data_IF_095280456919
#
_entry.id   IF_095280456919
#
_cell.length_a   1.000
_cell.length_b   1.000
_cell.length_c   1.000
_cell.angle_alpha   90.00
_cell.angle_beta   90.00
_cell.angle_gamma   90.00
#
_symmetry.space_group_name_H-M   'P 1'
#
loop_
_entity.id
_entity.type
_entity.pdbx_description
1 polymer ?
#
# COMPACT_ATOMS: atom_id res chain seq x y z
N UNK A 1 -5.11 6.14 0.71
CA UNK A 1 -5.49 6.22 -0.06
C UNK A 1 -7.49 6.14 -0.03
N UNK A 2 -7.61 7.24 0.12
CA UNK A 2 -9.53 7.28 0.42
C UNK A 2 -10.71 6.16 -0.23
N UNK A 3 -11.66 6.06 -0.52
CA UNK A 3 -13.04 5.60 -1.01
C UNK A 3 -13.08 6.11 -2.30
N UNK A 4 -12.67 7.23 -2.63
CA UNK A 4 -13.29 8.11 -3.91
C UNK A 4 -11.98 7.75 -4.73
N UNK A 5 -10.61 7.53 -4.60
CA UNK A 5 -9.32 7.27 -4.78
C UNK A 5 -9.17 5.97 -5.12
N UNK A 6 -9.44 5.18 -4.65
CA UNK A 6 -9.56 3.77 -4.70
C UNK A 6 -10.77 3.07 -5.63
N UNK A 7 -11.92 4.30 -5.74
CA UNK A 7 -13.14 3.51 -6.85
C UNK A 7 -12.36 4.15 -7.99
N UNK A 8 -11.95 5.41 -8.54
CA UNK A 8 -11.23 6.10 -9.33
C UNK A 8 -10.05 5.24 -9.95
N UNK A 9 -9.05 4.87 -9.18
CA UNK A 9 -8.21 3.38 -9.53
C UNK A 9 -8.83 2.35 -10.52
N UNK A 10 -9.99 1.84 -9.49
CA UNK A 10 -10.49 0.34 -10.62
C UNK A 10 -10.39 0.95 -11.55
N UNK A 11 -11.56 2.08 -12.14
CA UNK A 11 -12.55 2.24 -13.14
C UNK A 11 -11.34 2.67 -13.86
N UNK A 12 -10.07 2.94 -14.11
CA UNK A 12 -9.10 2.97 -14.62
C UNK A 12 -8.65 1.61 -15.44
N UNK A 13 -8.98 0.91 -14.67
CA UNK A 13 -8.28 -0.80 -14.79
C UNK A 13 -8.67 -1.18 -15.95
N UNK A 14 -8.39 -1.70 -17.02
CA UNK A 14 -8.45 -1.88 -18.49
C UNK A 14 -9.23 -3.23 -18.47
N UNK A 15 -8.93 -4.01 -17.20
CA UNK A 15 -10.40 -5.21 -17.17
C UNK A 15 -11.75 -4.95 -16.44
N UNK A 16 -11.89 -3.81 -16.10
CA UNK A 16 -12.98 -3.50 -15.12
C UNK A 16 -14.08 -2.58 -16.17
N UNK A 17 -15.40 -3.31 -16.40
CA UNK A 17 -16.52 -2.70 -16.82
C UNK A 17 -17.39 -2.07 -16.08
N UNK A 18 -17.58 -2.78 -14.64
CA UNK A 18 -18.35 -1.88 -13.74
C UNK A 18 -17.67 -1.75 -12.36
N UNK A 19 -17.91 -0.78 -11.98
CA UNK A 19 -17.75 -0.57 -9.86
C UNK A 19 -18.79 -0.59 -9.25
N UNK A 20 -18.87 -1.32 -8.24
CA UNK A 20 -20.41 -1.26 -7.12
C UNK A 20 -19.51 -0.65 -5.58
N UNK A 21 -19.85 0.50 -5.69
CA UNK A 21 -19.37 1.90 -4.51
C UNK A 21 -20.32 1.11 -3.06
N UNK A 22 -19.51 1.39 -2.16
CA UNK A 22 -20.07 0.80 -1.36
C UNK A 22 -20.64 -0.91 -0.76
N UNK A 23 -19.96 -2.04 -1.66
CA UNK A 23 -19.90 -3.10 -1.43
C UNK A 23 -19.72 -3.43 -0.38
N UNK A 24 -20.44 -4.23 0.46
CA UNK A 24 -20.59 -5.03 1.95
C UNK A 24 -19.25 -5.86 1.89
N UNK A 25 -18.81 -6.10 3.49
CA UNK A 25 -17.55 -6.85 3.47
C UNK A 25 -17.94 -8.30 2.76
N UNK A 26 -18.73 -9.03 3.46
CA UNK A 26 -19.50 -10.81 3.13
C UNK A 26 -19.95 -10.06 2.06
N UNK A 27 -20.05 -11.29 1.18
CA UNK A 27 -20.95 -11.23 -0.06
C UNK A 27 -22.42 -11.94 0.29
N UNK A 28 -23.33 -10.71 0.09
CA UNK A 28 -24.86 -11.68 0.27
C UNK A 28 -25.37 -12.52 -0.74
N UNK A 29 -26.30 -13.09 -0.59
CA UNK A 29 -27.01 -14.34 -1.67
C UNK A 29 -27.83 -12.40 -2.38
N UNK A 30 -28.45 -11.99 -1.67
CA UNK A 30 -28.91 -10.77 -2.65
C UNK A 30 -27.91 -9.87 -3.57
N UNK A 31 -26.94 -9.79 -3.25
CA UNK A 31 -25.86 -9.41 -4.06
C UNK A 31 -25.72 -10.11 -5.51
N UNK A 32 -25.55 -11.22 -4.92
CA UNK A 32 -24.98 -11.94 -6.27
C UNK A 32 -26.71 -12.19 -7.30
N UNK A 33 -27.58 -12.48 -6.28
CA UNK A 33 -28.88 -12.43 -6.96
C UNK A 33 -29.50 -11.27 -8.11
N UNK A 34 -28.92 -10.11 -7.42
CA UNK A 34 -29.41 -8.75 -7.86
C UNK A 34 -28.82 -8.38 -9.12
N UNK A 35 -27.01 -8.70 -9.16
CA UNK A 35 -26.50 -8.44 -10.38
C UNK A 35 -26.16 -9.62 -11.17
N UNK A 36 -26.93 -10.88 -11.01
CA UNK A 36 -26.47 -11.80 -11.66
C UNK A 36 -25.14 -12.88 -11.91
N UNK A 37 -24.69 -12.39 -10.74
CA UNK A 37 -22.95 -13.31 -10.67
C UNK A 37 -22.94 -14.54 -11.09
N UNK A 38 -22.27 -14.98 -11.68
CA UNK A 38 -22.17 -16.12 -12.16
C UNK A 38 -20.49 -16.46 -11.35
N UNK A 39 -19.80 -16.16 -11.34
CA UNK A 39 -18.18 -16.50 -11.04
C UNK A 39 -17.76 -14.72 -9.48
N UNK A 40 -16.98 -15.79 -8.87
CA UNK A 40 -16.83 -14.48 -7.69
C UNK A 40 -14.80 -15.07 -7.84
N UNK A 41 -14.32 -13.72 -7.68
CA UNK A 41 -12.45 -14.12 -8.08
C UNK A 41 -12.12 -13.38 -6.76
N UNK A 42 -10.72 -13.93 -6.07
CA UNK A 42 -10.48 -13.35 -5.56
C UNK A 42 -8.66 -14.02 -5.31
N UNK A 43 -7.86 -12.66 -5.18
CA UNK A 43 -6.15 -12.98 -5.29
C UNK A 43 -5.91 -14.27 -4.28
N UNK A 44 -4.95 -14.65 -4.36
CA UNK A 44 -4.45 -15.24 -3.43
C UNK A 44 -4.20 -14.76 -2.14
N UNK A 45 -4.23 -13.56 -1.86
CA UNK A 45 -4.03 -12.86 -0.94
C UNK A 45 -4.46 -13.11 0.79
N UNK A 46 -3.77 -12.73 1.68
CA UNK A 46 -4.64 -13.64 3.06
C UNK A 46 -6.27 -13.04 3.22
N UNK A 47 -7.26 -13.65 3.32
CA UNK A 47 -8.82 -13.34 3.30
C UNK A 47 -8.93 -13.25 4.98
N UNK A 48 -8.88 -11.65 5.54
CA UNK A 48 -9.68 -11.24 6.94
C UNK A 48 -11.07 -12.15 6.72
N UNK A 49 -11.10 -11.91 8.13
CA UNK A 49 -12.74 -13.02 8.15
C UNK A 49 -13.48 -11.52 9.09
N UNK A 50 -14.29 -11.82 8.37
CA UNK A 50 -15.63 -10.56 9.06
C UNK A 50 -15.26 -10.93 11.07
N UNK A 51 -14.98 -10.07 11.50
CA UNK A 51 -15.13 -9.88 13.24
C UNK A 51 -14.08 -11.16 13.36
N UNK A 52 -13.14 -11.40 12.51
CA UNK A 52 -12.37 -12.65 13.23
C UNK A 52 -13.37 -13.81 13.23
N UNK A 53 -14.18 -14.29 13.02
CA UNK A 53 -15.12 -15.08 12.40
C UNK A 53 -15.94 -16.15 11.33
N UNK A 54 -16.46 -14.90 10.53
CA UNK A 54 -17.08 -15.20 9.01
C UNK A 54 -16.47 -15.02 7.71
N UNK A 55 -16.55 -15.88 7.12
CA UNK A 55 -15.71 -15.91 6.07
C UNK A 55 -16.60 -15.02 4.87
N UNK A 56 -16.16 -13.96 5.21
CA UNK A 56 -16.49 -13.30 4.01
C UNK A 56 -16.88 -14.00 2.11
N UNK A 57 -16.28 -14.94 1.73
CA UNK A 57 -16.74 -15.67 0.31
C UNK A 57 -17.80 -16.96 1.12
N UNK A 58 -18.29 -16.86 2.45
CA UNK A 58 -19.16 -18.54 2.43
C UNK A 58 -20.11 -18.46 1.56
N UNK A 59 -20.99 -17.65 1.35
CA UNK A 59 -21.85 -17.62 0.85
C UNK A 59 -21.79 -18.00 -1.36
N UNK A 60 -20.73 -17.44 -1.80
CA UNK A 60 -19.99 -17.85 -3.04
C UNK A 60 -19.42 -19.09 -3.07
N UNK A 61 -18.64 -19.23 -1.88
CA UNK A 61 -17.93 -21.26 -1.60
C UNK A 61 -19.10 -21.83 -1.70
N UNK A 62 -20.48 -21.84 -0.70
CA UNK A 62 -21.29 -22.83 -0.31
C UNK A 62 -22.08 -22.94 -2.41
N UNK A 63 -22.31 -22.04 -3.13
CA UNK A 63 -22.90 -21.96 -4.07
C UNK A 63 -21.87 -22.27 -4.70
N UNK A 64 -20.82 -22.82 -5.13
CA UNK A 64 -19.50 -23.34 -6.31
C UNK A 64 -19.27 -22.37 -6.94
N UNK A 65 -19.42 -21.10 -7.02
CA UNK A 65 -18.89 -20.03 -7.85
C UNK A 65 -17.65 -19.14 -7.49
N UNK A 66 -17.19 -19.71 -6.35
CA UNK A 66 -15.69 -19.08 -5.79
C UNK A 66 -14.85 -19.74 -6.23
N UNK A 67 -13.72 -19.09 -6.96
CA UNK A 67 -12.21 -19.08 -7.71
C UNK A 67 -11.37 -17.92 -6.92
N UNK A 68 -10.03 -18.90 -7.00
CA UNK A 68 -9.20 -17.96 -6.45
C UNK A 68 -7.91 -18.23 -7.32
N UNK A 69 -7.50 -16.12 -7.94
CA UNK A 69 -6.97 -16.53 -9.17
C UNK A 69 -5.52 -16.23 -7.82
N UNK A 70 -4.28 -16.80 -8.93
CA UNK A 70 -2.86 -16.21 -8.96
C UNK A 70 -2.27 -15.12 -9.32
N UNK A 71 -1.49 -14.61 -9.43
CA UNK A 71 -1.46 -13.06 -9.90
C UNK A 71 0.01 -13.51 -10.12
N UNK A 72 0.44 -14.05 -9.76
CA UNK A 72 1.91 -14.54 -10.28
C UNK A 72 2.80 -13.18 -9.75
N UNK A 73 2.55 -12.58 -8.63
CA UNK A 73 3.05 -11.43 -8.48
C UNK A 73 3.18 -11.12 -6.98
N UNK A 74 4.57 -11.00 -6.24
CA UNK A 74 5.10 -10.42 -4.88
C UNK A 74 4.92 -8.91 -4.49
N UNK A 75 4.40 -8.27 -5.39
CA UNK A 75 4.12 -6.71 -5.13
C UNK A 75 2.49 -6.78 -4.01
N UNK A 76 3.20 -6.19 -2.98
CA UNK A 76 1.73 -5.80 -2.17
C UNK A 76 2.09 -3.94 -1.60
N UNK A 77 0.57 -3.87 -1.17
CA UNK A 77 0.73 -2.08 -0.74
C UNK A 77 1.77 -2.03 0.17
N UNK A 78 2.08 -2.83 1.48
CA UNK A 78 2.56 -3.12 2.78
C UNK A 78 4.32 -3.19 1.84
N UNK A 79 4.34 -3.66 1.04
CA UNK A 79 5.94 -3.53 0.27
C UNK A 79 6.51 -2.39 -0.49
N UNK A 80 5.43 -1.61 -1.00
CA UNK A 80 5.28 -0.34 -1.58
C UNK A 80 5.52 0.88 -0.19
N UNK A 81 4.57 0.99 0.78
CA UNK A 81 5.31 1.42 2.25
C UNK A 81 6.56 1.09 2.21
N UNK A 82 6.92 0.02 3.04
CA UNK A 82 8.02 -0.38 3.15
C UNK A 82 9.04 0.42 2.56
N UNK A 83 9.33 0.43 0.84
CA UNK A 83 9.87 0.62 0.04
C UNK A 83 10.10 2.07 0.38
N UNK A 84 9.11 2.90 0.48
CA UNK A 84 8.86 4.18 0.76
C UNK A 84 10.09 5.33 2.02
N UNK A 85 9.65 4.47 2.91
CA UNK A 85 9.86 4.39 4.19
C UNK A 85 11.51 4.20 4.47
N UNK A 86 11.74 3.03 3.72
CA UNK A 86 13.33 2.51 3.53
C UNK A 86 14.13 4.07 2.79
N UNK A 87 13.40 4.12 1.91
CA UNK A 87 14.06 5.06 1.09
C UNK A 87 14.59 6.68 1.53
N UNK A 88 13.00 7.15 2.30
CA UNK A 88 13.52 8.19 2.87
C UNK A 88 14.31 7.97 4.41
N UNK A 89 14.55 7.29 4.75
CA UNK A 89 15.14 6.99 5.99
C UNK A 89 16.87 6.99 5.67
N UNK A 90 16.52 6.45 4.51
CA UNK A 90 17.81 6.29 3.50
C UNK A 90 18.77 7.52 3.49
N UNK A 91 17.88 8.46 2.85
CA UNK A 91 17.75 9.76 2.41
C UNK A 91 18.27 10.70 3.91
N UNK A 92 17.38 10.57 4.53
CA UNK A 92 17.74 11.51 5.70
C UNK A 92 18.81 11.09 6.46
N UNK A 93 19.56 9.75 6.94
CA UNK A 93 21.25 9.30 7.12
C UNK A 93 21.92 10.30 6.37
N UNK A 94 22.28 10.00 4.81
CA UNK A 94 22.86 10.37 4.02
C UNK A 94 22.92 12.44 4.61
N UNK A 95 22.05 13.03 4.72
CA UNK A 95 21.97 13.99 4.62
C UNK A 95 22.33 14.42 6.17
N UNK A 96 21.68 14.48 7.05
CA UNK A 96 22.44 14.15 8.39
C UNK A 96 24.17 14.24 8.52
N UNK A 97 24.37 12.97 7.82
CA UNK A 97 26.18 13.12 7.73
C UNK A 97 26.53 13.62 7.01
N UNK A 98 25.65 14.79 5.93
CA UNK A 98 26.77 15.51 4.82
C UNK A 98 26.67 16.80 5.84
N UNK A 99 25.49 17.51 6.53
CA UNK A 99 25.49 18.43 7.05
C UNK A 99 26.50 18.81 8.12
N UNK A 100 26.74 17.41 8.99
CA UNK A 100 27.78 17.17 10.19
C UNK A 100 29.15 17.22 9.41
N UNK A 101 29.07 16.98 8.41
CA UNK A 101 30.68 17.36 7.74
C UNK A 101 30.81 18.58 7.58
N UNK A 102 29.98 19.35 6.74
CA UNK A 102 29.92 20.73 6.85
C UNK A 102 29.96 21.62 7.75
N UNK A 103 29.27 21.15 8.97
CA UNK A 103 29.68 22.29 10.32
C UNK A 103 30.63 22.00 10.61
N UNK A 104 31.32 20.73 10.63
CA UNK A 104 32.01 20.70 11.23
C UNK A 104 33.95 21.46 10.45
N UNK A 105 33.71 21.02 9.14
CA UNK A 105 34.73 22.25 8.54
C UNK A 105 34.49 23.43 8.35
N UNK A 106 33.33 23.78 8.39
CA UNK A 106 33.03 25.76 8.73
C UNK A 106 33.74 25.66 10.07
N UNK A 107 33.57 25.27 10.97
CA UNK A 107 33.88 25.64 12.73
C UNK A 107 35.40 25.33 12.67
N UNK A 108 36.21 24.24 12.26
CA UNK A 108 37.29 24.45 11.55
C UNK A 108 38.12 25.21 11.01
N UNK A 109 37.22 25.78 9.99
CA UNK A 109 37.89 27.10 8.95
C UNK A 109 37.80 28.54 10.12
N UNK A 110 36.48 28.37 10.86
CA UNK A 110 36.22 29.64 11.63
C UNK A 110 37.48 29.54 12.78
N UNK A 111 37.89 28.62 13.53
CA UNK A 111 39.36 28.77 13.93
C UNK A 111 40.59 28.95 13.81
N UNK A 112 40.58 28.42 12.32
CA UNK A 112 41.71 28.63 11.67
C UNK A 112 42.04 30.37 11.29
N UNK A 113 41.33 30.78 11.03
CA UNK A 113 40.96 32.18 11.01
C UNK A 113 41.16 33.06 12.00
N UNK A 114 40.69 33.11 13.30
CA UNK A 114 41.15 33.54 14.43
C UNK A 114 42.25 33.21 15.08
N UNK A 115 43.00 31.99 14.92
CA UNK A 115 44.30 31.79 14.73
C UNK A 115 45.27 32.51 14.42
N UNK A 116 45.17 32.85 13.03
CA UNK A 116 45.32 33.90 12.51
C UNK A 116 45.79 35.13 12.33
N UNK A 117 44.38 35.99 13.09
CA UNK A 117 44.22 37.12 13.51
C UNK A 117 44.88 37.14 14.51
N UNK A 118 45.53 37.02 15.95
CA UNK A 118 45.78 36.61 17.12
C UNK A 118 47.32 36.59 16.98
N UNK A 119 48.10 36.07 16.06
CA UNK A 119 49.69 36.05 15.97
C UNK A 119 50.15 37.23 14.96
#
# INVERSE_FOLDING_TARGET
MNLHERVLSVLACKYVNEVVIGAPYCVTEDLLDHFKIDVVCHGQTPIALENGKIDPYAVPKTRGIFTLIDSQNSMTTELIVERIISHRLEYERRNKAKEKKECEAFEALQRAKQTQKAG
#
